data_IF_269896467477
#
_entry.id   IF_269896467477
#
_cell.length_a   1.000
_cell.length_b   1.000
_cell.length_c   1.000
_cell.angle_alpha   90.00
_cell.angle_beta   90.00
_cell.angle_gamma   90.00
#
_symmetry.space_group_name_H-M   'P 1'
#
loop_
_entity.id
_entity.type
_entity.pdbx_description
1 polymer ?
#
# COMPACT_ATOMS: atom_id res chain seq x y z
N UNK A 1 -22.35 60.50 22.50
CA UNK A 1 -21.18 59.90 22.73
C UNK A 1 -21.14 58.59 22.49
N UNK A 2 -20.25 57.65 21.58
CA UNK A 2 -20.04 56.37 21.53
C UNK A 2 -20.57 55.23 21.79
N UNK A 3 -21.04 54.40 20.78
CA UNK A 3 -21.13 53.07 20.70
C UNK A 3 -19.81 52.52 20.58
N UNK A 4 -19.57 51.73 22.01
CA UNK A 4 -18.02 51.03 21.65
C UNK A 4 -18.23 49.33 21.49
N UNK A 5 -18.04 49.30 20.44
CA UNK A 5 -18.26 48.09 19.27
C UNK A 5 -17.01 47.08 19.53
N UNK A 6 -16.99 45.97 20.18
CA UNK A 6 -16.23 44.99 21.19
C UNK A 6 -16.26 43.72 19.67
N UNK A 7 -14.72 43.94 18.85
CA UNK A 7 -14.56 43.47 17.78
C UNK A 7 -13.81 41.75 18.77
N UNK A 8 -14.64 40.69 18.43
CA UNK A 8 -14.28 39.41 19.07
C UNK A 8 -13.45 39.17 17.71
N UNK A 9 -12.08 39.22 17.38
CA UNK A 9 -11.54 38.47 16.62
C UNK A 9 -11.39 36.60 17.17
N UNK A 10 -12.48 36.05 16.28
CA UNK A 10 -11.63 34.36 16.53
C UNK A 10 -10.80 34.08 15.45
N UNK A 11 -9.43 33.91 16.37
CA UNK A 11 -8.65 33.28 15.23
C UNK A 11 -8.90 32.04 15.33
N UNK A 12 -9.90 31.44 14.32
CA UNK A 12 -9.57 30.32 14.22
C UNK A 12 -7.95 29.75 13.70
N UNK A 13 -7.59 28.72 14.19
CA UNK A 13 -6.34 28.01 14.59
C UNK A 13 -6.35 27.05 13.24
N UNK A 14 -6.21 27.49 11.99
CA UNK A 14 -5.41 26.84 11.01
C UNK A 14 -4.66 25.56 11.50
N UNK A 15 -4.95 24.81 11.94
CA UNK A 15 -4.41 23.45 12.14
C UNK A 15 -3.46 23.07 11.22
N UNK A 16 -2.69 22.71 10.70
CA UNK A 16 -2.44 22.25 9.27
C UNK A 16 -2.44 20.51 9.55
N UNK A 17 -3.27 19.91 8.84
CA UNK A 17 -3.84 18.63 8.47
C UNK A 17 -2.31 18.32 8.51
N UNK A 18 -1.91 17.36 8.83
CA UNK A 18 -0.83 16.51 8.13
C UNK A 18 -1.26 15.59 7.18
N UNK A 19 -1.53 15.91 5.87
CA UNK A 19 -2.01 15.35 4.92
C UNK A 19 -0.85 13.81 4.87
N UNK A 20 -1.49 13.12 5.26
CA UNK A 20 -0.69 11.29 5.52
C UNK A 20 -0.17 11.18 4.25
N UNK A 21 0.80 11.31 3.43
CA UNK A 21 0.67 10.20 2.27
C UNK A 21 0.12 9.11 2.01
N UNK A 22 -0.86 8.97 1.47
CA UNK A 22 -1.30 7.43 0.66
C UNK A 22 -1.16 7.64 -0.22
N UNK A 23 -0.36 6.22 -0.53
CA UNK A 23 -0.04 5.66 -1.76
C UNK A 23 -0.88 4.24 -1.84
N UNK A 24 -1.86 4.11 -2.86
CA UNK A 24 -2.64 3.32 -3.41
C UNK A 24 -1.61 2.27 -4.28
N UNK A 25 -1.33 0.95 -3.64
CA UNK A 25 -0.76 0.04 -4.29
C UNK A 25 -2.14 -0.21 -5.75
N UNK A 26 -1.56 -0.32 -6.99
CA UNK A 26 -2.83 -0.54 -7.88
C UNK A 26 -1.72 -1.34 -9.16
N UNK A 27 -2.43 -2.47 -9.80
CA UNK A 27 -1.79 -3.27 -10.41
C UNK A 27 -2.99 -3.40 -11.69
N UNK A 28 -2.48 -3.26 -12.87
CA UNK A 28 -3.43 -3.55 -13.61
C UNK A 28 -4.70 -3.03 -13.92
N UNK A 29 -5.12 -1.80 -13.26
CA UNK A 29 -5.99 -0.88 -13.08
C UNK A 29 -7.15 -1.09 -11.83
N UNK A 30 -6.75 -2.37 -11.58
CA UNK A 30 -7.24 -2.92 -9.89
C UNK A 30 -6.48 -2.10 -8.51
N UNK A 31 -6.99 -1.80 -7.37
CA UNK A 31 -6.57 -1.45 -6.60
C UNK A 31 -6.31 -2.84 -5.53
N UNK A 32 -4.85 -3.28 -5.18
CA UNK A 32 -4.61 -3.80 -4.57
C UNK A 32 -4.85 -3.87 -2.59
N UNK A 33 -4.00 -2.84 -2.29
CA UNK A 33 -3.47 -1.98 -1.22
C UNK A 33 -3.47 -0.68 -0.77
N UNK A 34 -3.95 0.16 0.31
CA UNK A 34 -3.80 1.11 0.11
C UNK A 34 -2.38 1.33 1.31
N UNK A 35 -1.51 1.96 0.82
CA UNK A 35 -0.15 1.85 2.43
C UNK A 35 -0.48 3.31 2.64
N UNK A 36 -0.09 3.18 4.03
CA UNK A 36 -0.13 4.70 4.76
C UNK A 36 1.36 5.03 4.66
N UNK A 37 1.82 6.31 4.49
CA UNK A 37 3.23 6.94 4.99
C UNK A 37 3.38 6.73 6.29
N UNK A 38 4.37 5.47 6.85
CA UNK A 38 4.95 5.22 7.72
C UNK A 38 6.30 6.35 8.20
N UNK A 39 6.43 7.03 9.47
CA UNK A 39 7.79 7.71 9.76
C UNK A 39 8.59 6.86 9.95
N UNK A 40 8.50 5.56 10.49
CA UNK A 40 9.37 4.33 11.26
C UNK A 40 9.69 3.40 9.92
N UNK A 41 9.68 3.31 9.07
CA UNK A 41 10.05 2.44 8.09
C UNK A 41 11.42 3.12 7.35
N UNK A 42 12.47 2.69 7.14
CA UNK A 42 13.78 2.71 5.88
C UNK A 42 13.51 2.90 4.58
N UNK A 43 12.11 2.70 4.79
CA UNK A 43 11.06 3.23 2.73
C UNK A 43 10.05 3.58 3.30
N UNK A 44 10.18 4.78 2.19
CA UNK A 44 8.54 5.49 1.65
C UNK A 44 7.66 4.22 1.07
N UNK A 45 6.09 5.30 1.15
CA UNK A 45 5.02 4.43 0.50
C UNK A 45 5.39 3.71 -0.62
N UNK A 46 5.76 4.61 -1.57
CA UNK A 46 6.20 4.45 -2.90
C UNK A 46 6.99 3.30 -3.55
N UNK A 47 8.08 3.36 -2.56
CA UNK A 47 9.04 2.45 -2.59
C UNK A 47 8.50 0.71 -2.09
N UNK A 48 7.64 0.62 -0.93
CA UNK A 48 6.83 -0.63 -0.81
C UNK A 48 6.06 -0.67 -1.68
N UNK A 49 5.58 0.12 -1.90
CA UNK A 49 4.26 -0.26 -3.26
C UNK A 49 5.43 -1.21 -4.61
N UNK A 50 6.77 -0.44 -4.49
CA UNK A 50 7.24 -0.87 -5.96
C UNK A 50 7.76 -2.48 -5.71
N UNK A 51 7.91 -2.44 -4.32
CA UNK A 51 8.83 -3.65 -3.92
C UNK A 51 7.43 -4.90 -4.23
N UNK A 52 6.70 -4.51 -3.53
CA UNK A 52 4.98 -5.56 -3.43
C UNK A 52 4.63 -5.67 -5.32
N UNK A 53 4.65 -4.77 -5.84
CA UNK A 53 4.65 -4.64 -7.30
C UNK A 53 5.61 -5.63 -8.02
N UNK A 54 6.97 -5.73 -7.69
CA UNK A 54 7.51 -6.62 -8.46
C UNK A 54 7.95 -8.26 -7.75
N UNK A 55 7.40 -8.12 -6.30
CA UNK A 55 7.40 -9.38 -5.81
C UNK A 55 6.02 -10.08 -6.54
N UNK A 56 4.68 -9.54 -6.83
CA UNK A 56 3.54 -9.85 -7.07
C UNK A 56 4.08 -10.24 -9.05
N UNK A 57 4.61 -9.51 -9.49
CA UNK A 57 5.23 -9.71 -11.34
C UNK A 57 5.71 -10.92 -11.03
N UNK A 58 6.58 -11.13 -10.24
CA UNK A 58 7.45 -12.22 -9.85
C UNK A 58 6.63 -14.02 -9.59
N UNK A 59 5.58 -13.71 -8.82
CA UNK A 59 4.55 -14.35 -8.25
C UNK A 59 4.06 -14.96 -9.26
N UNK A 60 3.42 -14.31 -10.34
CA UNK A 60 2.31 -14.44 -11.47
C UNK A 60 3.30 -14.65 -12.51
N UNK A 61 4.35 -14.54 -12.84
CA UNK A 61 5.19 -15.19 -14.11
C UNK A 61 5.74 -16.66 -13.74
N UNK A 62 4.95 -17.29 -12.44
CA UNK A 62 5.02 -18.61 -11.91
C UNK A 62 3.97 -19.50 -12.83
N UNK A 63 4.22 -20.29 -13.57
CA UNK A 63 3.25 -21.00 -14.20
C UNK A 63 2.31 -22.17 -13.13
N UNK A 64 2.54 -22.65 -12.01
CA UNK A 64 2.11 -22.79 -11.38
C UNK A 64 1.27 -22.50 -10.01
N UNK A 65 1.58 -20.80 -9.94
CA UNK A 65 0.65 -20.34 -8.99
C UNK A 65 -0.63 -20.85 -9.15
N UNK A 66 -1.14 -20.73 -8.31
CA UNK A 66 -2.69 -20.48 -7.84
C UNK A 66 -3.14 -19.92 -6.53
N UNK A 67 -4.45 -19.41 -6.31
CA UNK A 67 -4.73 -18.75 -5.32
C UNK A 67 -4.69 -19.11 -3.59
N UNK A 68 -4.35 -20.28 -4.05
CA UNK A 68 -4.64 -21.38 -2.84
C UNK A 68 -3.20 -21.16 -2.07
N UNK A 69 -2.38 -20.81 -3.53
CA UNK A 69 -1.19 -20.30 -2.41
C UNK A 69 -0.95 -19.33 -1.27
N UNK A 70 -1.81 -18.30 -1.54
CA UNK A 70 -1.51 -17.31 -0.83
C UNK A 70 -1.72 -17.68 0.75
N UNK A 71 -1.01 -17.38 1.37
CA UNK A 71 -1.07 -17.79 2.60
C UNK A 71 -0.84 -16.67 3.76
N UNK A 72 -1.23 -16.55 4.86
CA UNK A 72 -0.92 -15.60 5.91
C UNK A 72 -0.40 -16.12 6.99
N UNK A 73 0.80 -15.47 7.15
CA UNK A 73 1.79 -16.00 8.41
C UNK A 73 2.23 -15.17 9.15
N UNK A 74 2.50 -15.18 10.47
CA UNK A 74 3.54 -14.31 11.66
C UNK A 74 4.55 -13.88 10.93
N UNK A 75 4.51 -12.44 11.36
CA UNK A 75 5.97 -12.23 11.18
C UNK A 75 6.52 -11.96 12.35
N UNK A 76 7.21 -12.38 13.00
CA UNK A 76 7.44 -12.16 15.04
C UNK A 76 6.52 -12.14 15.21
N UNK A 77 7.06 -11.65 16.64
CA UNK A 77 5.72 -12.02 17.39
C UNK A 77 4.30 -10.81 17.36
N UNK A 78 4.87 -9.49 17.04
CA UNK A 78 3.77 -8.02 16.59
C UNK A 78 3.73 -8.09 15.13
N UNK A 79 4.30 -8.95 14.37
CA UNK A 79 3.70 -8.79 12.37
C UNK A 79 2.93 -10.07 11.89
N UNK A 80 2.52 -9.50 10.77
CA UNK A 80 1.75 -10.16 10.05
C UNK A 80 2.40 -10.57 8.39
N UNK A 81 2.40 -11.40 7.58
CA UNK A 81 3.34 -11.47 6.28
C UNK A 81 2.12 -12.07 5.46
N UNK A 82 1.98 -11.66 4.25
CA UNK A 82 1.35 -12.47 3.29
C UNK A 82 2.15 -12.73 2.63
N UNK A 83 2.42 -14.38 2.32
CA UNK A 83 3.16 -14.67 1.08
C UNK A 83 2.27 -16.11 -0.08
N UNK A 84 2.87 -15.34 -0.89
CA UNK A 84 2.37 -17.11 -1.80
C UNK A 84 3.31 -17.60 -2.45
N UNK A 85 3.31 -19.25 -2.69
CA UNK A 85 4.63 -20.42 -2.47
C UNK A 85 5.64 -19.67 -2.20
N UNK A 86 5.37 -19.73 -0.54
CA UNK A 86 6.96 -19.72 0.01
C UNK A 86 7.56 -18.09 -0.19
N UNK A 87 7.00 -16.98 -1.31
CA UNK A 87 7.74 -15.93 -1.22
C UNK A 87 6.66 -14.94 -0.95
N UNK A 88 7.73 -13.77 -0.04
CA UNK A 88 6.93 -13.04 0.41
C UNK A 88 6.17 -12.14 -0.28
N UNK A 89 4.83 -11.52 -0.48
CA UNK A 89 4.33 -10.47 -0.75
C UNK A 89 4.84 -9.06 0.08
N UNK A 90 3.69 -8.94 1.22
CA UNK A 90 3.43 -8.01 2.10
C UNK A 90 3.85 -8.18 3.46
N UNK A 91 4.83 -7.78 3.88
CA UNK A 91 4.73 -7.83 5.54
C UNK A 91 3.54 -6.72 5.91
N UNK A 92 3.05 -6.69 7.07
CA UNK A 92 1.69 -5.69 7.56
C UNK A 92 2.59 -5.57 8.93
N UNK A 93 3.36 -4.28 8.76
CA UNK A 93 4.03 -3.23 10.43
C UNK A 93 2.61 -2.77 11.13
N UNK A 94 2.89 -2.19 12.34
CA UNK A 94 2.34 -1.58 13.20
C UNK A 94 1.54 -0.30 12.55
N UNK A 95 2.18 0.87 12.01
CA UNK A 95 1.62 1.87 11.12
C UNK A 95 0.48 0.84 10.02
N UNK A 96 0.81 0.22 9.49
CA UNK A 96 -0.37 -0.03 8.45
C UNK A 96 -1.70 -0.87 9.45
N UNK A 97 -1.20 -1.65 10.42
CA UNK A 97 -2.48 -2.22 11.32
C UNK A 97 -3.08 -0.78 12.14
N UNK A 98 -2.64 -0.21 12.84
CA UNK A 98 -2.56 1.20 12.78
C UNK A 98 -3.69 1.97 12.39
N UNK A 99 -2.92 2.61 10.77
CA UNK A 99 -3.96 3.39 9.98
C UNK A 99 -5.13 2.37 9.80
N UNK A 100 -5.13 1.68 9.98
CA UNK A 100 -6.43 0.80 9.38
C UNK A 100 -7.50 0.39 10.85
N UNK A 101 -7.17 0.33 11.72
CA UNK A 101 -7.67 0.43 12.63
C UNK A 101 -7.74 -0.91 13.16
N UNK A 102 -6.89 -1.78 13.02
CA UNK A 102 -7.34 -3.22 12.70
C UNK A 102 -5.99 -4.19 13.41
N UNK A 103 -6.01 -5.52 13.41
CA UNK A 103 -4.78 -6.10 13.85
C UNK A 103 -4.95 -6.71 12.38
N UNK A 104 -2.72 -6.80 12.91
CA UNK A 104 -1.89 -7.22 12.07
C UNK A 104 -2.88 -8.21 11.31
N UNK A 105 -2.90 -9.51 11.79
CA UNK A 105 -3.54 -10.69 11.08
C UNK A 105 -4.62 -10.43 10.62
N UNK A 106 -5.92 -9.64 11.26
CA UNK A 106 -6.89 -9.26 10.37
C UNK A 106 -6.78 -9.13 9.41
N UNK A 107 -5.82 -7.46 9.10
CA UNK A 107 -5.82 -6.91 8.12
C UNK A 107 -5.05 -7.68 7.14
N UNK A 108 -3.91 -8.58 7.35
CA UNK A 108 -3.44 -9.71 6.46
C UNK A 108 -4.20 -10.55 5.87
N UNK A 109 -5.38 -10.73 6.74
CA UNK A 109 -6.42 -12.14 6.05
C UNK A 109 -7.09 -11.24 5.02
N UNK A 110 -7.49 -9.88 5.29
CA UNK A 110 -8.30 -9.15 4.75
C UNK A 110 -7.59 -9.02 2.95
N UNK A 111 -6.63 -8.37 3.22
CA UNK A 111 -5.08 -8.29 2.09
C UNK A 111 -5.14 -9.74 1.38
N UNK A 112 -5.08 -10.77 1.83
CA UNK A 112 -4.94 -11.95 1.22
C UNK A 112 -5.90 -12.61 0.53
N UNK A 113 -7.35 -12.16 1.77
CA UNK A 113 -8.52 -12.53 0.32
C UNK A 113 -8.28 -12.04 -0.56
N UNK A 114 -8.69 -10.13 -0.56
CA UNK A 114 -8.46 -9.76 -1.84
C UNK A 114 -7.47 -10.21 -2.81
N UNK A 115 -6.43 -10.38 -2.44
CA UNK A 115 -5.38 -11.20 -3.37
C UNK A 115 -5.51 -12.18 -4.18
N UNK A 116 -6.14 -13.13 -3.33
CA UNK A 116 -6.94 -14.55 -3.99
C UNK A 116 -7.61 -14.20 -5.23
N UNK A 117 -8.68 -13.13 -4.59
CA UNK A 117 -10.03 -12.61 -6.03
C UNK A 117 -9.34 -12.09 -6.72
N UNK A 118 -8.10 -11.40 -7.14
CA UNK A 118 -7.60 -10.17 -7.96
C UNK A 118 -6.12 -11.39 -8.83
N UNK A 119 -5.32 -11.69 -8.31
CA UNK A 119 -4.71 -12.65 -8.59
C UNK A 119 -4.64 -13.26 -9.76
N UNK A 120 -5.42 -14.12 -9.72
CA UNK A 120 -5.56 -14.99 -11.12
C UNK A 120 -6.09 -14.43 -12.10
N UNK A 121 -7.16 -13.06 -11.82
CA UNK A 121 -7.78 -12.04 -13.14
C UNK A 121 -6.69 -11.35 -13.54
N UNK A 122 -5.33 -11.39 -12.91
CA UNK A 122 -4.29 -10.12 -13.54
C UNK A 122 -3.53 -11.24 -13.77
N UNK A 123 -3.26 -12.37 -13.73
CA UNK A 123 -2.63 -13.75 -14.31
C UNK A 123 -3.11 -13.89 -15.84
N UNK A 124 -4.85 -14.12 -15.85
CA UNK A 124 -5.07 -13.99 -16.90
C UNK A 124 -4.97 -13.11 -18.23
N UNK A 125 -4.58 -11.82 -17.81
CA UNK A 125 -4.07 -10.54 -18.40
C UNK A 125 -2.54 -10.26 -18.75
N UNK A 126 -2.35 -10.60 -19.80
CA UNK A 126 -0.53 -10.05 -19.87
C UNK A 126 -0.08 -8.61 -20.51
N UNK A 127 -1.60 -7.62 -20.74
CA UNK A 127 -1.07 -6.41 -21.21
C UNK A 127 -1.14 -5.34 -19.51
N UNK A 128 -1.64 -5.84 -18.20
CA UNK A 128 -1.35 -4.69 -17.18
C UNK A 128 -0.11 -5.46 -16.35
N UNK A 129 1.32 -5.51 -17.30
CA UNK A 129 2.62 -5.73 -16.60
C UNK A 129 3.32 -4.75 -17.92
N UNK A 130 2.53 -4.13 -18.47
CA UNK A 130 3.46 -3.36 -19.85
C UNK A 130 2.89 -1.91 -19.64
N UNK A 131 2.26 -1.41 -18.91
CA UNK A 131 1.63 0.08 -18.41
C UNK A 131 2.74 0.30 -17.20
N UNK A 132 3.08 0.18 -15.94
CA UNK A 132 3.99 0.54 -15.50
C UNK A 132 5.36 1.17 -15.94
N UNK A 133 5.38 0.28 -16.72
CA UNK A 133 6.95 0.51 -17.63
C UNK A 133 7.62 1.88 -17.79
N UNK A 134 6.10 2.55 -17.97
CA UNK A 134 6.37 4.02 -18.87
C UNK A 134 6.79 4.99 -17.31
N UNK A 135 6.09 4.65 -16.15
CA UNK A 135 6.39 5.39 -14.80
C UNK A 135 7.92 5.82 -14.15
N UNK A 136 8.71 4.35 -14.46
CA UNK A 136 10.12 4.43 -14.09
C UNK A 136 10.68 4.64 -14.98
N UNK A 137 10.99 4.37 -16.13
CA UNK A 137 12.02 5.27 -17.52
C UNK A 137 11.70 6.57 -17.30
N UNK A 138 10.59 7.05 -16.96
CA UNK A 138 10.53 9.08 -16.96
C UNK A 138 11.03 9.51 -15.70
N UNK A 139 11.44 8.78 -14.41
CA UNK A 139 12.31 9.24 -13.63
C UNK A 139 13.33 9.08 -13.68
N UNK A 140 14.41 8.33 -14.40
CA UNK A 140 16.17 7.88 -14.46
C UNK A 140 16.57 9.02 -15.66
N UNK A 141 15.69 10.17 -16.22
CA UNK A 141 16.24 10.70 -17.02
C UNK A 141 16.55 12.43 -15.97
N UNK A 142 16.11 12.77 -15.42
CA UNK A 142 16.14 14.03 -14.53
C UNK A 142 17.15 13.87 -13.99
N UNK A 143 18.28 12.90 -13.63
CA UNK A 143 19.11 13.22 -12.77
C UNK A 143 20.81 13.29 -13.50
N UNK A 144 20.82 14.02 -14.67
CA UNK A 144 22.40 14.33 -15.08
C UNK A 144 21.67 15.82 -15.48
#
# INVERSE_FOLDING_TARGET
MKPTALLGLVALALLPQAVRAETVVGLGGETLFVFKADKDLDKTAQERSNDVYDRIRTILNNPRFKASDIQVKPLGDYGAKIVANGQLIVPIGNAEAEAHGSTHMALAEEWAKHLREVMPKLRARPDIFVQNNKYTKSMRRRSR
#
